data_IF_099654868889
#
_entry.id   IF_099654868889
#
_cell.length_a   1.000
_cell.length_b   1.000
_cell.length_c   1.000
_cell.angle_alpha   90.00
_cell.angle_beta   90.00
_cell.angle_gamma   90.00
#
_symmetry.space_group_name_H-M   'P 1'
#
loop_
_entity.id
_entity.type
_entity.pdbx_description
1 polymer ?
#
# COMPACT_ATOMS: atom_id res chain seq x y z
N UNK A 1 3.93 -2.42 27.10
CA UNK A 1 5.08 -1.67 27.92
C UNK A 1 4.51 -1.75 29.28
N UNK A 2 5.43 -2.77 30.06
CA UNK A 2 4.71 -2.55 31.62
C UNK A 2 6.03 -1.66 32.72
N UNK A 3 5.41 -0.64 32.69
CA UNK A 3 6.35 0.13 34.12
C UNK A 3 7.07 -0.65 35.64
N UNK A 4 8.22 -0.90 36.00
CA UNK A 4 8.15 -1.55 36.74
C UNK A 4 7.93 -0.30 38.54
N UNK A 5 8.32 0.47 37.98
CA UNK A 5 8.21 1.77 39.10
C UNK A 5 7.36 2.66 39.46
N UNK A 6 6.53 3.03 39.99
CA UNK A 6 5.44 3.68 40.32
C UNK A 6 5.62 5.23 40.03
N UNK A 7 5.13 6.08 39.94
CA UNK A 7 5.20 7.19 39.46
C UNK A 7 5.25 7.82 40.64
N UNK A 8 5.94 8.92 41.23
CA UNK A 8 5.91 9.50 42.68
C UNK A 8 4.94 10.82 42.56
N UNK A 9 3.62 10.58 42.50
CA UNK A 9 1.95 10.97 42.66
C UNK A 9 2.44 12.13 43.66
N UNK A 10 3.05 13.68 42.90
CA UNK A 10 2.97 14.89 43.50
C UNK A 10 1.98 15.87 43.10
N UNK A 11 0.92 16.27 43.55
CA UNK A 11 -0.55 16.45 42.93
C UNK A 11 -0.67 17.89 43.51
N UNK A 12 0.30 18.41 44.57
CA UNK A 12 0.43 20.09 44.55
C UNK A 12 1.19 21.04 43.83
N UNK A 13 0.44 21.74 43.26
CA UNK A 13 0.95 22.75 41.97
C UNK A 13 2.17 23.26 42.60
N UNK A 14 1.72 24.24 43.77
CA UNK A 14 2.95 24.98 44.29
C UNK A 14 2.48 26.11 42.89
N UNK A 15 3.80 26.96 43.41
CA UNK A 15 4.08 28.32 42.68
C UNK A 15 5.32 28.23 41.97
N UNK A 16 5.32 28.60 40.99
CA UNK A 16 6.39 28.64 39.88
C UNK A 16 7.65 29.69 40.70
N UNK A 17 9.06 29.38 40.91
CA UNK A 17 10.10 30.49 40.78
C UNK A 17 9.88 31.96 39.96
N UNK A 18 10.35 32.90 40.23
CA UNK A 18 10.53 33.63 39.49
C UNK A 18 11.90 33.04 38.10
N UNK A 19 11.87 33.89 37.05
CA UNK A 19 12.53 33.44 35.73
C UNK A 19 14.09 33.11 36.84
N UNK A 20 14.35 34.65 37.08
CA UNK A 20 16.10 34.77 37.44
C UNK A 20 16.30 33.59 38.51
N UNK A 21 15.37 33.34 39.15
CA UNK A 21 15.53 31.96 40.09
C UNK A 21 15.79 30.43 39.35
N UNK A 22 15.08 30.42 38.60
CA UNK A 22 15.30 29.10 37.81
C UNK A 22 16.48 29.39 36.65
N UNK A 23 16.92 30.06 36.93
CA UNK A 23 18.05 30.43 35.74
C UNK A 23 19.43 29.99 36.87
N UNK A 24 19.79 30.92 37.90
CA UNK A 24 20.38 31.35 39.05
C UNK A 24 20.79 29.55 39.83
N UNK A 25 19.58 28.63 39.72
CA UNK A 25 19.16 27.62 40.46
C UNK A 25 19.16 28.11 42.16
N UNK A 26 19.29 27.12 42.84
CA UNK A 26 19.36 27.11 44.41
C UNK A 26 20.73 27.61 45.06
N UNK A 27 20.79 28.86 46.06
CA UNK A 27 22.27 29.35 46.67
C UNK A 27 22.08 28.61 47.74
N UNK A 28 23.67 28.42 48.31
CA UNK A 28 23.88 27.84 49.50
C UNK A 28 23.25 28.40 50.59
N UNK A 29 22.80 27.86 51.92
CA UNK A 29 21.91 28.09 52.91
C UNK A 29 20.25 28.96 52.48
N UNK A 30 20.09 28.96 51.79
CA UNK A 30 18.46 29.78 51.22
C UNK A 30 17.72 28.47 51.69
N UNK A 31 17.29 29.55 52.22
CA UNK A 31 15.45 28.62 52.61
C UNK A 31 14.28 28.62 51.53
N UNK A 32 14.54 27.77 50.23
CA UNK A 32 13.36 28.31 49.60
C UNK A 32 11.67 28.00 50.01
N UNK A 33 10.54 28.51 49.68
CA UNK A 33 9.22 28.12 50.20
C UNK A 33 8.56 27.05 49.66
N UNK A 34 8.39 26.03 50.45
CA UNK A 34 7.85 24.55 49.96
C UNK A 34 7.03 24.83 48.89
N UNK A 35 6.43 26.02 48.34
CA UNK A 35 5.21 26.03 47.58
C UNK A 35 6.40 25.64 45.83
N UNK A 36 7.69 26.64 45.69
CA UNK A 36 8.67 26.55 44.84
C UNK A 36 9.01 24.72 44.35
N UNK A 37 9.44 24.03 45.95
CA UNK A 37 9.39 22.82 45.86
C UNK A 37 8.02 21.80 44.85
N UNK A 38 7.33 22.13 45.92
CA UNK A 38 6.10 21.56 45.27
C UNK A 38 5.47 21.86 43.75
N UNK A 39 5.94 22.69 43.09
CA UNK A 39 5.85 23.42 41.55
C UNK A 39 6.94 22.37 41.23
N UNK A 40 8.09 22.04 41.73
CA UNK A 40 9.36 21.79 40.91
C UNK A 40 8.91 19.95 40.65
N UNK A 41 8.33 19.27 41.64
CA UNK A 41 8.15 18.08 42.27
C UNK A 41 7.18 17.48 41.11
N UNK A 42 5.54 18.67 41.25
CA UNK A 42 4.42 18.41 40.22
C UNK A 42 4.88 18.55 38.93
N UNK A 43 5.69 19.75 38.63
CA UNK A 43 6.22 19.50 37.21
C UNK A 43 6.96 18.36 36.33
N UNK A 44 7.92 17.89 37.32
CA UNK A 44 8.62 16.62 37.28
C UNK A 44 7.97 15.11 37.02
N UNK A 45 6.77 15.22 37.86
CA UNK A 45 5.62 13.93 37.92
C UNK A 45 5.05 13.94 36.92
N UNK A 46 4.34 15.62 36.43
CA UNK A 46 3.51 15.47 34.93
C UNK A 46 4.26 14.91 34.00
N UNK A 47 5.69 15.90 33.58
CA UNK A 47 6.06 15.23 32.26
C UNK A 47 6.59 14.03 32.40
N UNK A 48 7.21 12.87 33.82
CA UNK A 48 7.14 11.43 33.87
C UNK A 48 6.03 10.76 32.97
N UNK A 49 4.69 10.97 33.95
CA UNK A 49 3.45 10.71 33.78
C UNK A 49 3.35 11.04 31.83
N UNK A 50 3.46 12.22 31.41
CA UNK A 50 3.26 12.54 29.87
C UNK A 50 4.31 11.12 29.50
N UNK A 51 5.33 11.15 29.41
CA UNK A 51 6.32 10.06 28.70
C UNK A 51 5.94 8.91 29.46
N UNK A 52 5.44 8.27 30.28
CA UNK A 52 4.80 7.12 30.47
C UNK A 52 3.36 6.84 29.52
N UNK A 53 2.72 7.90 29.18
CA UNK A 53 1.35 7.79 28.60
C UNK A 53 1.82 7.84 27.00
N UNK A 54 2.98 8.11 26.47
CA UNK A 54 3.45 8.38 25.21
C UNK A 54 4.08 7.34 24.87
N UNK A 55 5.01 6.09 25.47
CA UNK A 55 5.79 5.86 25.44
C UNK A 55 5.32 4.59 24.94
N UNK A 56 5.96 4.10 23.32
CA UNK A 56 5.60 2.96 23.08
C UNK A 56 6.42 2.27 22.90
N UNK A 57 6.05 0.18 23.02
CA UNK A 57 7.16 -0.48 23.55
C UNK A 57 7.68 -0.74 21.64
N UNK A 58 8.99 -1.22 22.06
CA UNK A 58 9.62 -1.79 20.23
C UNK A 58 9.27 -3.11 20.21
N UNK A 59 8.93 -3.75 21.09
CA UNK A 59 7.84 -4.91 20.82
C UNK A 59 6.71 -5.01 19.79
N UNK A 60 5.91 -4.25 20.46
CA UNK A 60 4.95 -3.50 18.92
C UNK A 60 5.11 -3.27 17.49
N UNK A 61 6.88 -3.40 17.35
CA UNK A 61 6.62 -3.38 15.87
C UNK A 61 6.94 -4.41 15.30
N UNK A 62 6.33 -4.48 14.22
CA UNK A 62 5.83 -5.93 13.46
C UNK A 62 5.23 -6.81 14.10
N UNK A 63 4.09 -6.29 15.20
CA UNK A 63 3.58 -7.15 15.90
C UNK A 63 2.00 -7.47 15.92
N UNK A 64 0.87 -8.29 15.93
CA UNK A 64 -0.63 -8.16 15.04
C UNK A 64 -1.07 -6.56 16.04
N UNK A 65 -1.82 -5.95 15.54
CA UNK A 65 -2.11 -4.81 16.21
C UNK A 65 -1.36 -3.69 16.82
N UNK A 66 -0.01 -3.95 15.92
CA UNK A 66 1.37 -3.02 16.46
C UNK A 66 1.49 -2.15 15.58
N UNK A 67 2.73 -1.45 15.32
CA UNK A 67 3.38 -0.26 13.89
C UNK A 67 3.94 -1.03 13.23
N UNK A 68 3.85 -1.23 11.73
CA UNK A 68 4.69 -1.37 11.06
C UNK A 68 6.28 -0.49 10.96
N UNK A 69 7.16 -1.06 10.86
CA UNK A 69 8.62 -1.16 10.48
C UNK A 69 8.68 -0.38 9.11
N UNK A 70 9.20 0.95 9.09
CA UNK A 70 9.83 1.83 7.89
C UNK A 70 11.58 1.06 7.28
N UNK A 71 11.43 1.16 5.90
CA UNK A 71 12.73 0.70 5.59
C UNK A 71 13.50 2.43 5.95
N UNK A 72 14.71 2.23 5.21
CA UNK A 72 15.44 3.35 5.11
C UNK A 72 14.85 4.56 4.11
N UNK A 73 14.22 4.13 3.23
CA UNK A 73 13.08 5.12 2.52
C UNK A 73 12.01 5.31 2.99
N UNK A 74 11.68 5.04 3.73
CA UNK A 74 10.22 5.33 4.05
C UNK A 74 8.84 4.27 4.10
N UNK A 75 9.39 2.82 3.68
CA UNK A 75 8.42 2.25 2.70
C UNK A 75 8.42 0.95 4.18
N UNK A 76 6.99 0.35 4.25
CA UNK A 76 6.81 -0.84 4.73
C UNK A 76 7.86 -2.10 4.10
N UNK A 77 8.73 -2.51 4.80
CA UNK A 77 9.57 -3.91 4.24
C UNK A 77 8.35 -4.85 3.76
N UNK A 78 8.35 -5.47 2.69
CA UNK A 78 7.72 -6.72 1.95
C UNK A 78 7.27 -7.81 2.94
N UNK A 79 8.37 -8.31 3.66
CA UNK A 79 8.31 -9.14 4.64
C UNK A 79 7.07 -8.80 6.06
N UNK A 80 7.10 -7.69 6.19
CA UNK A 80 5.50 -7.08 6.69
C UNK A 80 4.32 -7.29 6.59
N UNK A 81 4.62 -7.27 5.21
CA UNK A 81 2.98 -7.30 4.22
C UNK A 81 2.63 -8.55 4.07
N UNK A 82 2.70 -9.85 4.36
CA UNK A 82 1.90 -10.95 5.02
C UNK A 82 1.27 -11.58 3.61
N UNK A 83 -0.01 -11.19 3.35
CA UNK A 83 -0.65 -11.53 2.49
C UNK A 83 -0.75 -10.11 1.35
N UNK A 84 0.54 -10.36 0.34
CA UNK A 84 0.19 -9.40 -0.54
C UNK A 84 -0.37 -10.22 -1.80
N UNK A 85 -1.43 -9.95 -2.50
CA UNK A 85 -2.19 -10.03 -3.48
C UNK A 85 -1.31 -10.61 -4.07
N UNK A 86 -1.39 -11.87 -5.08
CA UNK A 86 -0.39 -12.28 -6.07
C UNK A 86 -0.39 -11.34 -7.34
N UNK A 87 0.31 -11.02 -7.47
CA UNK A 87 -0.34 -10.02 -8.83
C UNK A 87 0.16 -10.83 -10.64
N UNK A 88 0.37 -11.91 -10.71
CA UNK A 88 0.71 -12.96 -11.64
C UNK A 88 -0.73 -12.70 -12.44
N UNK A 89 -0.10 -12.70 -13.76
CA UNK A 89 -1.56 -12.39 -14.56
C UNK A 89 -2.76 -13.89 -14.56
N UNK A 90 -2.50 -14.74 -14.59
CA UNK A 90 -3.87 -15.85 -14.03
C UNK A 90 -4.36 -15.62 -13.05
N UNK A 91 -3.86 -14.66 -11.50
CA UNK A 91 -4.41 -14.27 -10.13
C UNK A 91 -5.08 -13.14 -10.95
N UNK A 92 -5.16 -12.56 -12.00
CA UNK A 92 -5.77 -11.13 -11.61
C UNK A 92 -7.24 -11.40 -12.58
N UNK A 93 -8.16 -11.07 -11.95
CA UNK A 93 -9.75 -11.34 -12.49
C UNK A 93 -9.41 -10.27 -13.99
N UNK A 94 -9.96 -10.95 -15.51
CA UNK A 94 -10.50 -10.45 -16.52
C UNK A 94 -12.02 -10.46 -16.43
N UNK A 95 -12.02 -9.10 -17.30
CA UNK A 95 -13.93 -9.16 -17.78
C UNK A 95 -13.93 -9.39 -19.12
N UNK A 96 -14.51 -10.04 -19.64
CA UNK A 96 -14.43 -10.10 -21.25
C UNK A 96 -15.58 -9.67 -21.83
N UNK A 97 -16.36 -8.83 -21.16
CA UNK A 97 -17.56 -7.95 -21.59
C UNK A 97 -17.72 -6.86 -22.66
N UNK A 98 -16.39 -6.52 -22.62
CA UNK A 98 -16.02 -5.25 -23.90
C UNK A 98 -15.64 -6.64 -24.91
N UNK A 99 -14.83 -7.28 -24.86
CA UNK A 99 -13.90 -8.17 -25.71
C UNK A 99 -14.52 -9.14 -26.68
N UNK A 100 -15.53 -9.87 -25.82
CA UNK A 100 -16.26 -10.75 -26.75
C UNK A 100 -15.31 -12.17 -26.51
N UNK A 101 -14.36 -11.95 -25.27
CA UNK A 101 -13.38 -13.51 -24.87
C UNK A 101 -13.86 -14.03 -24.04
N UNK A 102 -13.54 -15.31 -24.56
CA UNK A 102 -14.01 -16.47 -22.85
C UNK A 102 -12.97 -16.70 -22.10
N UNK A 103 -12.43 -15.87 -21.62
CA UNK A 103 -11.71 -15.65 -20.46
C UNK A 103 -12.28 -15.50 -19.40
N UNK A 104 -11.56 -15.67 -18.02
CA UNK A 104 -11.98 -15.65 -16.62
C UNK A 104 -10.28 -14.61 -16.05
N UNK A 105 -9.64 -14.96 -16.39
CA UNK A 105 -8.85 -13.85 -16.09
C UNK A 105 -7.47 -13.97 -17.16
N UNK A 106 -6.37 -12.36 -16.78
CA UNK A 106 -5.75 -11.81 -17.81
C UNK A 106 -4.63 -12.31 -18.36
N UNK A 107 -4.23 -13.75 -18.10
CA UNK A 107 -3.37 -14.91 -18.55
C UNK A 107 -4.54 -15.56 -19.70
N UNK A 108 -5.55 -16.08 -19.31
CA UNK A 108 -6.49 -16.62 -20.05
C UNK A 108 -7.01 -15.98 -21.33
N UNK A 109 -6.69 -14.88 -21.06
CA UNK A 109 -7.29 -13.20 -22.34
C UNK A 109 -6.00 -13.44 -23.26
N UNK A 110 -4.65 -13.21 -22.52
CA UNK A 110 -3.55 -13.35 -23.30
C UNK A 110 -3.63 -14.36 -24.31
N UNK A 111 -3.87 -15.68 -23.87
CA UNK A 111 -3.62 -16.64 -24.69
C UNK A 111 -4.40 -16.99 -25.68
N UNK A 112 -5.96 -16.88 -25.00
CA UNK A 112 -6.81 -16.96 -26.35
C UNK A 112 -6.51 -15.78 -27.55
N UNK A 113 -6.47 -14.51 -27.27
CA UNK A 113 -6.13 -13.34 -28.02
C UNK A 113 -5.12 -13.93 -29.25
N UNK A 114 -3.38 -14.98 -28.45
CA UNK A 114 -2.40 -15.56 -29.32
C UNK A 114 -3.16 -16.44 -30.35
N UNK A 115 -4.01 -16.97 -29.64
CA UNK A 115 -4.81 -18.12 -30.79
C UNK A 115 -5.40 -17.66 -31.97
N UNK A 116 -6.21 -16.64 -31.63
CA UNK A 116 -6.93 -16.07 -32.33
C UNK A 116 -6.48 -15.45 -33.46
N UNK A 117 -5.03 -14.90 -33.19
CA UNK A 117 -4.11 -14.11 -34.21
C UNK A 117 -3.68 -15.55 -34.65
N UNK A 118 -3.45 -16.79 -34.29
CA UNK A 118 -2.60 -17.61 -35.06
C UNK A 118 -3.47 -18.56 -35.93
N UNK A 119 -4.75 -18.22 -35.47
CA UNK A 119 -5.71 -19.03 -36.46
C UNK A 119 -6.17 -17.58 -37.51
N UNK A 120 -6.11 -16.81 -37.22
CA UNK A 120 -6.06 -15.62 -38.74
C UNK A 120 -5.09 -15.38 -39.36
N UNK A 121 -4.12 -15.78 -38.95
CA UNK A 121 -2.93 -15.36 -39.99
C UNK A 121 -2.72 -17.14 -40.40
N UNK A 122 -3.29 -18.19 -40.22
CA UNK A 122 -3.29 -19.60 -40.88
C UNK A 122 -4.58 -19.77 -42.17
N UNK A 123 -5.09 -18.69 -41.54
CA UNK A 123 -6.46 -18.59 -42.78
C UNK A 123 -5.94 -17.56 -43.87
N UNK A 124 -6.56 -18.52 -44.95
CA UNK A 124 -6.61 -17.81 -46.64
C UNK A 124 -7.38 -16.66 -46.53
N UNK A 125 -8.25 -16.73 -46.22
CA UNK A 125 -9.98 -15.52 -45.85
C UNK A 125 -10.64 -15.47 -45.10
N UNK A 126 -9.76 -14.61 -43.72
CA UNK A 126 -10.19 -14.69 -42.38
C UNK A 126 -11.18 -13.28 -42.29
N UNK A 127 -11.40 -12.61 -42.86
CA UNK A 127 -12.15 -11.64 -43.39
C UNK A 127 -13.31 -11.58 -43.96
N UNK A 128 -14.74 -10.84 -43.88
CA UNK A 128 -15.69 -10.95 -44.12
C UNK A 128 -16.74 -9.28 -44.32
N UNK A 129 -17.03 -9.55 -45.41
CA UNK A 129 -18.26 -8.15 -45.99
C UNK A 129 -19.38 -9.00 -46.16
N UNK A 130 -20.75 -7.91 -46.06
CA UNK A 130 -22.26 -7.87 -46.58
C UNK A 130 -22.25 -7.56 -47.89
N UNK A 131 -22.83 -7.76 -48.69
CA UNK A 131 -23.41 -6.89 -50.00
C UNK A 131 -24.75 -7.17 -50.11
N UNK A 132 -25.72 -6.94 -50.45
CA UNK A 132 -26.91 -6.79 -49.95
C UNK A 132 -27.17 -7.83 -48.89
N UNK A 133 -28.09 -9.59 -49.33
CA UNK A 133 -28.42 -10.34 -48.42
C UNK A 133 -27.16 -11.47 -48.83
N UNK A 134 -25.98 -11.03 -49.04
CA UNK A 134 -25.08 -11.77 -49.56
C UNK A 134 -24.01 -12.03 -48.48
N UNK A 135 -23.34 -12.99 -48.05
CA UNK A 135 -21.98 -12.83 -47.08
C UNK A 135 -20.84 -13.00 -48.01
N UNK A 136 -19.66 -12.62 -48.01
CA UNK A 136 -18.74 -13.11 -48.55
C UNK A 136 -17.29 -13.01 -47.96
N UNK A 137 -16.57 -13.86 -47.55
CA UNK A 137 -15.32 -13.91 -47.14
C UNK A 137 -14.11 -14.34 -48.29
N UNK A 138 -13.42 -13.12 -47.24
CA UNK A 138 -12.15 -12.64 -48.39
C UNK A 138 -10.77 -13.20 -47.69
N UNK A 139 -9.21 -12.54 -48.46
CA UNK A 139 -8.11 -12.69 -47.91
C UNK A 139 -7.39 -12.28 -49.28
N UNK A 140 -5.93 -12.51 -48.88
CA UNK A 140 -5.36 -12.32 -49.42
C UNK A 140 -4.01 -13.35 -49.63
N UNK A 141 -3.84 -14.27 -50.73
CA UNK A 141 -2.70 -15.09 -51.07
C UNK A 141 -1.52 -14.40 -51.91
N UNK A 142 -0.29 -15.45 -52.21
CA UNK A 142 0.56 -15.58 -53.12
C UNK A 142 0.37 -16.66 -54.08
N UNK A 143 0.59 -15.91 -55.20
CA UNK A 143 0.63 -17.20 -56.40
C UNK A 143 1.82 -16.45 -56.85
N UNK A 144 2.37 -17.87 -57.47
CA UNK A 144 3.79 -17.40 -58.28
C UNK A 144 4.51 -15.85 -57.88
N UNK A 145 4.48 -15.82 -56.53
CA UNK A 145 5.62 -14.24 -56.18
C UNK A 145 4.44 -13.22 -55.98
N UNK A 146 3.12 -13.22 -56.92
CA UNK A 146 2.56 -12.29 -56.89
C UNK A 146 1.16 -12.41 -56.07
N UNK A 147 0.64 -10.90 -55.23
CA UNK A 147 -0.27 -11.10 -54.23
C UNK A 147 -1.80 -10.88 -54.75
N UNK A 148 -2.52 -11.94 -54.59
CA UNK A 148 -3.83 -12.38 -55.39
C UNK A 148 -5.55 -12.02 -54.17
N UNK A 149 -5.88 -11.35 -54.03
CA UNK A 149 -7.41 -10.61 -53.57
C UNK A 149 -7.77 -12.41 -53.73
N UNK A 150 -8.65 -12.91 -52.82
CA UNK A 150 -9.27 -14.20 -52.72
C UNK A 150 -10.57 -14.16 -52.13
N UNK A 151 -11.60 -14.23 -52.55
CA UNK A 151 -13.00 -14.11 -52.03
C UNK A 151 -13.96 -15.35 -52.43
N UNK A 152 -15.16 -15.82 -51.88
CA UNK A 152 -15.95 -16.82 -52.24
C UNK A 152 -17.41 -16.17 -51.24
N UNK A 153 -18.61 -16.52 -51.50
CA UNK A 153 -19.87 -16.33 -51.56
C UNK A 153 -20.06 -17.59 -50.23
N UNK A 154 -20.27 -17.09 -48.69
CA UNK A 154 -21.03 -17.91 -47.55
C UNK A 154 -22.29 -18.39 -48.09
N UNK A 155 -22.93 -18.63 -47.81
CA UNK A 155 -24.33 -19.24 -48.35
C UNK A 155 -25.09 -19.18 -46.71
#
# INVERSE_FOLDING_TARGET
>A
MSFNEQLPEWKNEGTRPPQTKLNEGWLPAEKPPASWFNWLLNRAYKSIQELQSKAESKDNKGSPGGYAALDEEGNIPIEQLGNMPDMEAGNIEYSGTESGLDADNIQDAIDENAANLSTHLAETMPHQFVDGNKIYRWGFRTVNGQPQFIYEEVV
#
